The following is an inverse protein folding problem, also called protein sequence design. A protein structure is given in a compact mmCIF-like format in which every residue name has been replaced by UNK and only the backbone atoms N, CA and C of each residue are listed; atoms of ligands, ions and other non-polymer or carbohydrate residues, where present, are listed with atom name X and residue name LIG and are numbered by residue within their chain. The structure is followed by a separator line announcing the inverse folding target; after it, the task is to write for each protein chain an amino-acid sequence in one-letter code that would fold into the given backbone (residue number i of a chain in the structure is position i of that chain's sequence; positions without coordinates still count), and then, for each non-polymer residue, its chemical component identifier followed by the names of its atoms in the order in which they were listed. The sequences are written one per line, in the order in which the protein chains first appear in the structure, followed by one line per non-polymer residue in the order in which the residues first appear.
data_IF_230946607061
#
_entry.id   IF_230946607061
#
_cell.length_a   1.000
_cell.length_b   1.000
_cell.length_c   1.000
_cell.angle_alpha   90.00
_cell.angle_beta   90.00
_cell.angle_gamma   90.00
#
_symmetry.space_group_name_H-M   'P 1'
#
loop_
_entity.id
_entity.type
_entity.pdbx_description
1 polymer ?
#
# COMPACT_ATOMS: atom_id res chain seq x y z
N UNK A 1 -8.69 -24.47 -9.09
CA UNK A 1 -8.99 -23.63 -7.78
C UNK A 1 -9.53 -22.31 -8.72
N UNK A 2 -10.95 -21.57 -8.07
CA UNK A 2 -11.13 -20.46 -8.45
C UNK A 2 -9.69 -19.36 -8.50
N UNK A 3 -9.85 -18.35 -9.17
CA UNK A 3 -9.17 -16.92 -8.17
C UNK A 3 -9.91 -16.16 -7.52
N UNK A 4 -9.18 -15.38 -6.49
CA UNK A 4 -10.12 -14.77 -5.61
C UNK A 4 -9.36 -13.16 -5.84
N UNK A 5 -10.21 -12.32 -5.48
CA UNK A 5 -9.32 -10.79 -5.28
C UNK A 5 -8.69 -11.11 -3.72
N UNK A 6 -7.63 -10.80 -4.21
CA UNK A 6 -6.18 -10.30 -2.90
C UNK A 6 -6.25 -8.89 -2.75
N UNK A 7 -5.76 -8.35 -3.44
CA UNK A 7 -5.68 -6.43 -2.52
C UNK A 7 -6.05 -5.65 -4.33
N UNK A 8 -6.45 -4.69 -4.05
CA UNK A 8 -6.22 -3.13 -4.61
C UNK A 8 -5.13 -2.02 -4.46
N UNK A 9 -4.15 -1.75 -5.18
CA UNK A 9 -3.13 -1.16 -4.78
C UNK A 9 -3.95 0.58 -5.55
N UNK A 10 -3.90 1.48 -4.61
CA UNK A 10 -4.55 2.46 -5.26
C UNK A 10 -2.84 3.60 -4.54
N UNK A 11 -2.19 3.80 -5.79
CA UNK A 11 -0.70 4.68 -5.94
C UNK A 11 -1.62 6.12 -5.41
N UNK A 12 -0.73 6.87 -4.42
CA UNK A 12 -0.63 8.15 -4.06
C UNK A 12 0.56 8.55 -3.20
N UNK A 13 0.32 10.09 -3.67
CA UNK A 13 1.82 10.54 -2.57
C UNK A 13 0.71 11.34 -1.47
N UNK A 14 -0.61 11.24 -1.41
CA UNK A 14 -1.41 11.95 -0.35
C UNK A 14 -2.08 10.65 0.34
N UNK A 15 -1.50 9.66 1.39
CA UNK A 15 -1.56 8.40 0.95
C UNK A 15 -2.00 8.60 2.89
N UNK A 16 -1.41 9.78 4.10
CA UNK A 16 -2.30 9.95 5.14
C UNK A 16 -3.43 10.81 4.92
N UNK A 17 -3.34 11.43 4.15
CA UNK A 17 -5.21 12.47 4.00
C UNK A 17 -6.23 11.12 3.53
N UNK A 18 -6.17 10.45 2.62
CA UNK A 18 -6.44 9.82 1.74
C UNK A 18 -7.28 8.26 2.35
N UNK A 19 -5.71 7.62 3.94
CA UNK A 19 -6.59 6.52 4.80
C UNK A 19 -7.44 7.48 5.75
N UNK A 20 -7.12 8.95 6.15
CA UNK A 20 -7.94 9.49 7.27
C UNK A 20 -9.36 9.76 6.83
N UNK A 21 -9.19 9.87 5.08
CA UNK A 21 -10.71 10.21 5.09
C UNK A 21 -11.59 8.58 4.47
N UNK A 22 -10.53 7.64 4.23
CA UNK A 22 -11.16 6.32 4.43
C UNK A 22 -11.56 5.61 5.99
N UNK A 23 -11.02 5.94 7.27
CA UNK A 23 -11.27 6.01 8.75
C UNK A 23 -12.55 6.35 8.65
N UNK A 24 -12.72 8.24 8.43
CA UNK A 24 -13.88 8.59 8.53
C UNK A 24 -15.27 8.51 7.91
N UNK A 25 -14.77 7.27 6.75
CA UNK A 25 -15.85 6.94 6.32
C UNK A 25 -16.30 5.42 6.66
N UNK A 26 -15.64 4.84 7.51
CA UNK A 26 -16.12 3.91 8.76
C UNK A 26 -15.02 2.57 8.27
N UNK A 27 -14.10 2.61 7.36
CA UNK A 27 -13.17 1.61 7.20
C UNK A 27 -12.16 1.84 7.99
N UNK A 28 -11.73 0.30 8.67
CA UNK A 28 -10.94 -0.05 9.69
C UNK A 28 -9.55 -0.08 9.15
N UNK A 29 -8.40 0.21 9.30
CA UNK A 29 -6.69 0.17 8.64
C UNK A 29 -6.58 -0.60 9.41
N UNK A 30 -6.00 -1.67 8.61
CA UNK A 30 -4.98 -2.62 9.76
C UNK A 30 -3.85 -2.29 9.72
N UNK A 31 -2.60 -3.56 9.94
CA UNK A 31 -1.49 -2.68 10.10
C UNK A 31 -0.74 -2.54 8.50
N UNK A 32 -0.09 -1.44 9.08
CA UNK A 32 0.77 -0.77 7.74
C UNK A 32 2.37 -1.56 7.21
N UNK A 33 2.80 -1.63 5.52
CA UNK A 33 4.06 -2.19 5.74
C UNK A 33 4.94 -1.20 5.36
N UNK A 34 5.93 -0.94 5.98
CA UNK A 34 6.98 -0.47 4.77
C UNK A 34 7.79 -1.85 4.10
N UNK A 35 8.75 -1.62 2.97
CA UNK A 35 9.06 -1.86 2.08
C UNK A 35 10.64 -1.81 2.35
N UNK A 36 11.47 -2.45 2.58
CA UNK A 36 12.93 -2.42 2.65
C UNK A 36 13.54 -2.40 1.40
N UNK A 37 14.69 -1.61 0.60
CA UNK A 37 15.01 -2.00 -0.31
C UNK A 37 14.25 -1.09 -1.80
N UNK A 38 12.80 -1.44 -1.61
CA UNK A 38 12.00 -1.18 -2.43
C UNK A 38 11.69 0.05 -2.52
N UNK A 39 12.01 1.35 -1.46
CA UNK A 39 11.91 2.78 -1.38
C UNK A 39 9.78 3.14 -1.22
N UNK A 40 9.55 2.08 -0.99
CA UNK A 40 7.45 2.04 -0.89
C UNK A 40 7.13 1.47 0.56
N UNK A 41 6.12 2.43 1.17
CA UNK A 41 5.21 2.21 2.33
C UNK A 41 4.08 1.85 1.37
N UNK A 42 3.15 1.23 2.53
CA UNK A 42 1.58 0.80 2.49
C UNK A 42 0.74 1.48 3.52
N UNK A 43 -0.37 1.62 3.60
CA UNK A 43 -1.29 1.56 4.82
C UNK A 43 -2.48 0.28 3.73
N UNK A 44 -3.11 -0.15 4.47
CA UNK A 44 -3.71 -1.13 4.50
C UNK A 44 -5.51 -1.35 5.30
N UNK A 45 -6.28 -0.88 4.27
CA UNK A 45 -7.81 -0.90 4.97
C UNK A 45 -8.67 -2.67 4.16
N UNK A 46 -8.61 -3.72 5.28
CA UNK A 46 -9.37 -4.57 5.18
C UNK A 46 -10.89 -4.72 5.08
N UNK A 47 -11.49 -5.92 4.18
CA UNK A 47 -12.70 -5.62 3.98
C UNK A 47 -12.99 -7.27 3.87
N UNK A 48 -14.61 -7.86 3.80
CA UNK A 48 -14.99 -9.25 3.58
C UNK A 48 -14.37 -9.18 2.19
N UNK A 49 -13.56 -10.47 1.44
CA UNK A 49 -13.10 -10.80 0.02
C UNK A 49 -11.63 -9.68 -0.37
N UNK A 50 -11.11 -9.25 0.75
CA UNK A 50 -9.83 -8.69 0.67
C UNK A 50 -9.40 -7.36 1.29
N UNK A 51 -8.63 -6.67 1.01
CA UNK A 51 -7.81 -5.21 1.30
C UNK A 51 -7.57 -3.80 -0.10
N UNK A 52 -7.72 -2.99 0.49
CA UNK A 52 -7.08 -1.75 -0.43
C UNK A 52 -5.63 -1.49 0.23
N UNK A 53 -4.67 -1.05 -0.67
CA UNK A 53 -3.52 -0.60 0.07
C UNK A 53 -2.92 0.32 -0.79
N UNK A 54 -2.86 1.31 0.20
CA UNK A 54 -2.43 2.54 -0.39
C UNK A 54 -0.84 2.31 -0.14
N UNK A 55 -0.51 2.77 -1.40
CA UNK A 55 0.48 2.42 -1.87
C UNK A 55 1.20 4.06 -2.28
N UNK A 56 2.22 3.81 -1.16
CA UNK A 56 3.10 5.17 -1.74
C UNK A 56 4.76 5.45 -1.37
N UNK A 57 5.46 6.13 -1.72
CA UNK A 57 6.75 6.45 -2.21
C UNK A 57 7.28 6.70 -0.65
N UNK A 58 7.98 5.76 0.49
CA UNK A 58 8.85 6.48 1.89
C UNK A 58 9.93 7.01 1.41
N UNK A 59 10.72 6.47 0.74
CA UNK A 59 12.17 6.66 -0.01
C UNK A 59 12.60 6.96 -1.02
N UNK A 60 12.72 8.33 -1.26
CA UNK A 60 13.14 7.99 -2.91
C UNK A 60 14.46 7.28 -3.63
N UNK A 61 15.78 7.85 -2.75
CA UNK A 61 16.72 7.09 -3.03
C UNK A 61 17.07 5.78 -2.93
N UNK A 62 15.97 4.59 -2.28
CA UNK A 62 15.85 3.47 -2.56
C UNK A 62 15.15 2.65 -3.58
N UNK A 63 14.47 4.22 -3.97
CA UNK A 63 13.94 3.41 -5.62
C UNK A 63 14.56 3.38 -7.15
N UNK A 64 15.81 3.72 -6.52
CA UNK A 64 16.65 3.44 -7.82
C UNK A 64 17.84 2.94 -7.61
N UNK A 65 17.53 1.62 -6.58
CA UNK A 65 18.81 0.75 -6.42
C UNK A 65 19.41 -0.23 -7.50
N UNK A 66 20.19 -0.25 -8.19
CA UNK A 66 20.13 -1.39 -8.96
C UNK A 66 20.12 -2.93 -8.67
N UNK A 67 20.38 -2.93 -7.56
CA UNK A 67 20.00 -4.04 -6.58
C UNK A 67 18.85 -4.95 -6.65
N UNK A 68 17.46 -4.16 -7.27
CA UNK A 68 16.44 -4.38 -6.93
C UNK A 68 15.91 -4.07 -8.51
N UNK A 69 16.51 -3.74 -9.28
CA UNK A 69 15.83 -3.78 -10.88
C UNK A 69 15.49 -4.66 -11.51
N UNK A 70 14.16 -5.11 -11.88
CA UNK A 70 13.40 -6.18 -12.12
C UNK A 70 14.96 -6.74 -13.55
N UNK A 71 14.97 -8.68 -13.48
CA UNK A 71 15.52 -9.24 -14.36
C UNK A 71 14.35 -9.10 -15.38
#
# INVERSE_FOLDING_TARGET
MPSCFDHAFVFTAAAAEVAARMTRAGLCEGPANTHPGQGTANRRFFFQGGMIELLYVADVEALTRPELART
#
